data_IF_353482118404
#
_entry.id   IF_353482118404
#
_cell.length_a   1.000
_cell.length_b   1.000
_cell.length_c   1.000
_cell.angle_alpha   90.00
_cell.angle_beta   90.00
_cell.angle_gamma   90.00
#
_symmetry.space_group_name_H-M   'P 1'
#
loop_
_entity.id
_entity.type
_entity.pdbx_description
1 polymer ?
#
# COMPACT_ATOMS: atom_id res chain seq x y z
N UNK A 1 5.26 -52.87 26.09
CA UNK A 1 4.98 -52.44 24.50
C UNK A 1 5.27 -50.51 24.81
N UNK A 2 6.07 -50.22 24.36
CA UNK A 2 6.47 -48.96 24.20
C UNK A 2 5.26 -47.78 24.56
N UNK A 3 5.47 -46.71 25.11
CA UNK A 3 6.40 -45.97 24.58
C UNK A 3 5.54 -44.50 24.24
N UNK A 4 5.33 -43.51 23.94
CA UNK A 4 5.84 -42.73 25.01
C UNK A 4 5.56 -40.87 24.59
N UNK A 5 5.16 -40.14 25.19
CA UNK A 5 4.72 -38.56 25.28
C UNK A 5 5.38 -37.97 23.94
N UNK A 6 3.79 -36.93 23.52
CA UNK A 6 3.81 -35.83 22.86
C UNK A 6 3.71 -34.87 23.56
N UNK A 7 5.10 -33.91 23.83
CA UNK A 7 5.35 -33.13 24.68
C UNK A 7 5.01 -32.17 23.47
N UNK A 8 4.13 -30.82 24.20
CA UNK A 8 4.09 -29.59 23.09
C UNK A 8 5.41 -28.89 23.49
N UNK A 9 6.31 -29.20 22.71
CA UNK A 9 7.23 -28.29 22.87
C UNK A 9 6.73 -26.71 21.73
N UNK A 10 6.24 -25.80 22.46
CA UNK A 10 6.31 -24.65 21.89
C UNK A 10 7.86 -24.41 22.24
N UNK A 11 8.18 -24.06 21.13
CA UNK A 11 9.77 -23.40 21.03
C UNK A 11 9.72 -22.18 21.49
N UNK A 12 10.56 -21.25 22.60
CA UNK A 12 10.75 -20.34 22.50
C UNK A 12 11.05 -19.21 21.82
N UNK A 13 11.11 -18.42 21.41
CA UNK A 13 10.80 -17.29 20.63
C UNK A 13 12.67 -17.02 20.71
N UNK A 14 13.08 -17.38 20.62
CA UNK A 14 14.91 -17.32 19.81
C UNK A 14 15.63 -18.14 18.74
N UNK A 15 14.84 -17.27 17.54
CA UNK A 15 15.66 -17.42 16.59
C UNK A 15 15.58 -16.02 15.94
N UNK A 16 17.29 -15.41 16.48
CA UNK A 16 17.06 -13.67 16.00
C UNK A 16 16.58 -13.82 14.78
N UNK A 17 16.55 -14.27 13.48
CA UNK A 17 16.20 -14.26 12.58
C UNK A 17 14.32 -14.10 12.31
N UNK A 18 13.78 -15.08 12.72
CA UNK A 18 12.53 -14.63 13.06
C UNK A 18 11.97 -13.35 13.78
N UNK A 19 12.72 -13.23 14.79
CA UNK A 19 12.52 -11.47 15.08
C UNK A 19 12.99 -10.51 14.64
N UNK A 20 14.15 -10.78 14.25
CA UNK A 20 14.24 -9.36 13.09
C UNK A 20 13.41 -9.27 11.76
N UNK A 21 12.72 -10.41 11.51
CA UNK A 21 11.76 -10.40 10.41
C UNK A 21 10.61 -9.87 10.51
N UNK A 22 10.10 -9.90 12.13
CA UNK A 22 9.29 -9.18 12.76
C UNK A 22 9.77 -7.83 13.18
N UNK A 23 10.34 -7.59 13.52
CA UNK A 23 11.11 -6.28 13.94
C UNK A 23 11.42 -5.06 12.39
N UNK A 24 11.54 -5.74 11.51
CA UNK A 24 12.37 -5.11 10.02
C UNK A 24 10.83 -4.69 9.37
N UNK A 25 10.08 -6.07 9.98
CA UNK A 25 8.69 -5.94 9.26
C UNK A 25 7.30 -4.62 9.84
N UNK A 26 7.72 -4.34 11.17
CA UNK A 26 7.74 -3.34 12.00
C UNK A 26 7.87 -2.41 11.69
N UNK A 27 9.33 -1.99 11.62
CA UNK A 27 9.85 -0.66 11.38
C UNK A 27 9.67 -0.55 9.75
N UNK A 28 9.43 -1.04 8.76
CA UNK A 28 8.80 -0.96 7.32
C UNK A 28 7.08 -0.35 7.19
N UNK A 29 6.68 -0.99 8.09
CA UNK A 29 5.11 -0.27 8.40
C UNK A 29 4.83 0.32 9.43
N UNK A 30 5.94 1.18 10.29
CA UNK A 30 5.94 2.32 10.88
C UNK A 30 6.49 3.74 9.72
N UNK A 31 7.22 2.75 9.25
CA UNK A 31 7.82 4.14 8.64
C UNK A 31 7.09 4.56 7.27
N UNK A 32 6.11 3.63 6.46
CA UNK A 32 5.23 4.11 5.56
C UNK A 32 4.47 4.33 5.89
N UNK A 33 3.74 4.76 7.12
CA UNK A 33 2.95 5.40 7.82
C UNK A 33 3.33 6.85 8.52
N UNK A 34 4.65 7.36 9.00
CA UNK A 34 5.25 8.37 8.43
C UNK A 34 5.25 9.26 7.29
N UNK A 35 5.48 8.37 6.44
CA UNK A 35 5.53 8.73 5.12
C UNK A 35 4.37 9.06 4.67
N UNK A 36 3.28 8.36 4.63
CA UNK A 36 2.12 8.89 4.40
C UNK A 36 1.65 9.88 4.99
N UNK A 37 1.41 10.34 6.08
CA UNK A 37 1.37 11.11 7.06
C UNK A 37 2.36 12.70 6.93
N UNK A 38 3.37 12.46 6.57
CA UNK A 38 4.13 13.43 5.75
C UNK A 38 4.14 14.23 4.33
N UNK A 39 3.70 12.89 3.68
CA UNK A 39 3.08 13.29 2.14
C UNK A 39 1.98 13.96 2.45
N UNK A 40 0.66 13.42 3.09
CA UNK A 40 -0.47 14.46 3.34
C UNK A 40 -0.48 15.49 3.93
N UNK A 41 0.75 15.64 4.85
CA UNK A 41 1.31 17.24 5.46
C UNK A 41 1.51 18.42 4.61
N UNK A 42 2.49 17.80 3.49
CA UNK A 42 3.30 18.45 2.77
C UNK A 42 2.22 18.86 1.60
N UNK A 43 1.23 18.54 1.34
CA UNK A 43 -0.08 18.83 -0.05
C UNK A 43 -1.18 19.36 0.85
N UNK A 44 -1.30 19.80 2.04
CA UNK A 44 -1.91 20.22 2.92
C UNK A 44 -1.34 21.56 3.41
N UNK A 45 -1.34 22.78 2.41
CA UNK A 45 -1.48 23.95 2.50
C UNK A 45 -1.27 24.51 1.44
N UNK A 46 -2.54 25.50 1.45
CA UNK A 46 -2.36 26.57 0.75
C UNK A 46 -3.89 27.20 1.41
N UNK A 47 -3.92 27.85 2.95
CA UNK A 47 -4.60 28.95 3.04
C UNK A 47 -4.20 29.33 4.53
N UNK A 48 -3.58 30.51 4.71
CA UNK A 48 -2.86 31.36 6.01
C UNK A 48 -4.07 31.26 7.22
N UNK A 49 -3.63 30.94 8.44
CA UNK A 49 -3.93 31.65 9.82
C UNK A 49 -4.04 32.74 10.35
N UNK A 50 -5.40 33.57 9.52
CA UNK A 50 -5.76 34.19 10.63
C UNK A 50 -7.37 34.26 11.38
N UNK A 51 -6.90 33.53 12.34
CA UNK A 51 -8.60 33.78 13.63
C UNK A 51 -8.77 34.90 13.61
N UNK A 52 -10.21 35.27 13.29
CA UNK A 52 -11.38 35.46 14.45
C UNK A 52 -12.77 34.86 13.77
N UNK A 53 -13.23 34.55 14.84
CA UNK A 53 -14.62 33.81 15.16
C UNK A 53 -15.67 33.63 13.86
N UNK A 54 -16.05 32.20 14.57
CA UNK A 54 -17.62 32.16 13.47
C UNK A 54 -17.68 30.92 12.97
N UNK A 55 -19.06 29.97 13.79
CA UNK A 55 -18.95 28.98 13.42
C UNK A 55 -19.56 28.67 11.61
N UNK A 56 -19.52 27.13 10.95
CA UNK A 56 -20.09 26.38 10.34
C UNK A 56 -19.48 25.00 10.16
N UNK A 57 -19.94 24.07 10.62
CA UNK A 57 -19.54 22.67 10.20
C UNK A 57 -20.24 21.90 9.15
N UNK A 58 -19.51 22.03 8.30
CA UNK A 58 -20.25 21.17 7.23
C UNK A 58 -19.31 20.80 5.90
N UNK A 59 -18.00 21.16 5.52
CA UNK A 59 -17.71 21.06 4.85
C UNK A 59 -16.49 20.07 4.38
N UNK A 60 -16.24 18.83 6.04
CA UNK A 60 -15.16 18.47 5.55
C UNK A 60 -14.88 17.25 5.14
N UNK A 61 -16.46 16.00 4.78
CA UNK A 61 -16.63 14.98 4.61
C UNK A 61 -16.97 14.84 2.75
N UNK A 62 -16.65 15.65 1.99
CA UNK A 62 -17.00 15.43 0.44
C UNK A 62 -15.52 15.65 -0.14
N UNK A 63 -14.36 16.43 0.60
CA UNK A 63 -12.56 16.79 0.16
C UNK A 63 -11.97 15.39 0.59
N UNK A 64 -12.58 14.60 1.95
CA UNK A 64 -11.95 13.37 2.28
C UNK A 64 -12.53 12.37 0.86
N UNK A 65 -13.98 12.25 0.95
CA UNK A 65 -14.31 10.97 0.00
C UNK A 65 -13.42 11.46 -1.46
N UNK A 66 -13.27 12.42 -1.99
CA UNK A 66 -12.76 12.83 -2.92
C UNK A 66 -11.31 12.30 -3.56
N UNK A 67 -10.53 12.97 -2.42
CA UNK A 67 -9.13 12.58 -1.88
C UNK A 67 -8.79 11.21 -1.41
N UNK A 68 -9.49 10.31 -1.12
CA UNK A 68 -9.55 8.63 -1.45
C UNK A 68 -9.48 8.37 -2.60
N UNK A 69 -10.49 8.88 -3.87
CA UNK A 69 -10.68 8.38 -4.69
C UNK A 69 -9.51 8.86 -5.93
N UNK A 70 -8.83 9.78 -5.71
CA UNK A 70 -7.54 10.14 -6.68
C UNK A 70 -6.52 9.53 -6.01
N UNK A 71 -6.24 9.02 -5.08
CA UNK A 71 -4.88 8.38 -4.69
C UNK A 71 -4.85 7.05 -5.12
N UNK A 72 -3.74 6.25 -5.81
CA UNK A 72 -3.35 4.84 -6.09
C UNK A 72 -2.63 4.43 -5.52
N UNK A 73 -2.04 3.15 -5.09
CA UNK A 73 -1.18 2.46 -4.96
C UNK A 73 -0.92 1.69 -6.26
N UNK A 74 0.28 1.55 -6.65
CA UNK A 74 0.97 0.56 -7.46
C UNK A 74 1.80 -0.25 -7.21
N UNK A 75 1.07 -1.67 -7.28
CA UNK A 75 2.15 -2.75 -6.38
C UNK A 75 2.87 -3.38 -7.61
N UNK A 76 3.58 -3.98 -7.87
CA UNK A 76 5.17 -4.78 -8.33
C UNK A 76 5.61 -4.15 -9.63
N UNK A 77 6.25 -2.95 -9.26
CA UNK A 77 7.14 -2.24 -10.03
C UNK A 77 8.18 -3.17 -10.12
N UNK A 78 8.70 -3.40 -11.03
CA UNK A 78 10.18 -3.24 -11.64
C UNK A 78 11.18 -2.50 -10.51
N UNK A 79 11.75 -3.10 -9.86
CA UNK A 79 13.12 -2.61 -9.01
C UNK A 79 13.69 -1.25 -9.39
N UNK A 80 14.12 -1.65 -11.19
CA UNK A 80 14.59 -0.15 -11.82
C UNK A 80 13.95 0.54 -12.26
N UNK A 81 12.90 0.52 -11.99
CA UNK A 81 11.86 1.44 -12.06
C UNK A 81 12.18 2.47 -11.69
N UNK A 82 12.31 4.41 -12.03
CA UNK A 82 12.21 4.94 -11.69
C UNK A 82 11.23 6.42 -11.36
N UNK A 83 10.95 7.13 -10.40
CA UNK A 83 10.05 8.11 -9.91
C UNK A 83 9.51 8.74 -11.16
N UNK A 84 10.24 8.81 -12.06
CA UNK A 84 9.89 9.93 -13.02
C UNK A 84 8.96 9.20 -14.30
N UNK A 85 10.05 7.69 -14.26
CA UNK A 85 9.35 6.95 -15.15
C UNK A 85 7.61 6.29 -15.06
N UNK A 86 7.17 6.40 -13.83
CA UNK A 86 6.10 6.27 -13.37
C UNK A 86 5.44 7.25 -13.65
N UNK A 87 5.73 8.52 -13.35
CA UNK A 87 4.76 9.83 -13.35
C UNK A 87 4.66 9.96 -15.32
N UNK A 88 5.52 9.57 -16.07
CA UNK A 88 5.56 9.47 -17.70
C UNK A 88 4.32 8.62 -17.89
N UNK A 89 4.72 7.41 -17.19
CA UNK A 89 3.55 6.57 -17.50
C UNK A 89 2.08 6.42 -17.27
N UNK A 90 1.96 7.18 -16.01
CA UNK A 90 0.85 7.77 -15.35
C UNK A 90 -0.06 9.03 -16.16
N UNK A 91 1.36 9.52 -16.49
CA UNK A 91 0.51 11.12 -17.00
C UNK A 91 0.06 11.01 -18.08
N UNK A 92 0.30 9.84 -18.77
CA UNK A 92 -0.27 9.81 -20.36
C UNK A 92 -1.66 9.54 -20.18
N UNK A 93 -2.39 8.84 -19.05
CA UNK A 93 -3.97 9.15 -18.54
C UNK A 93 -4.58 10.59 -18.24
N UNK A 94 -3.62 11.35 -17.40
CA UNK A 94 -4.11 12.16 -16.45
C UNK A 94 -3.12 13.58 -15.88
N UNK A 95 -3.38 14.69 -15.16
CA UNK A 95 -3.34 15.21 -14.80
C UNK A 95 -2.47 14.93 -13.21
N UNK A 96 -1.25 14.71 -12.93
CA UNK A 96 -0.85 14.18 -11.95
C UNK A 96 -0.32 15.42 -10.80
N UNK A 97 -1.40 15.11 -9.40
CA UNK A 97 -1.10 16.04 -8.44
C UNK A 97 0.66 15.49 -8.03
N UNK A 98 0.32 14.27 -7.40
CA UNK A 98 1.97 13.95 -7.06
C UNK A 98 1.83 12.51 -7.00
N UNK A 99 3.68 11.98 -7.26
CA UNK A 99 4.10 10.55 -7.46
C UNK A 99 4.87 10.61 -6.45
N UNK A 100 5.41 9.08 -6.26
CA UNK A 100 6.31 8.91 -5.07
C UNK A 100 6.37 7.08 -5.39
N UNK A 101 7.95 7.19 -5.67
CA UNK A 101 8.13 5.43 -5.34
C UNK A 101 8.98 5.35 -3.84
N UNK A 102 8.44 4.36 -3.69
CA UNK A 102 8.63 3.91 -2.21
C UNK A 102 10.29 3.38 -2.31
N UNK A 103 11.08 3.71 -1.51
CA UNK A 103 12.28 2.92 -1.15
C UNK A 103 12.45 2.75 0.11
N UNK A 104 13.79 2.17 0.10
CA UNK A 104 14.61 1.39 1.32
C UNK A 104 15.19 1.94 1.86
N UNK A 105 15.33 3.09 2.58
CA UNK A 105 15.93 4.19 3.46
C UNK A 105 17.54 4.13 4.04
N UNK A 106 17.64 2.40 4.01
CA UNK A 106 19.10 2.64 4.27
C UNK A 106 20.33 2.47 3.13
N UNK A 107 19.36 1.38 2.15
CA UNK A 107 20.28 1.00 0.52
C UNK A 107 19.51 1.89 -0.77
N UNK A 108 18.43 2.98 -0.33
CA UNK A 108 18.27 3.37 -1.17
C UNK A 108 17.46 2.34 -2.39
N UNK A 109 17.39 1.34 -2.47
CA UNK A 109 16.45 0.61 -3.04
C UNK A 109 15.01 0.59 -3.75
N UNK A 110 14.43 0.27 -4.83
CA UNK A 110 12.91 0.58 -4.92
C UNK A 110 12.16 -0.82 -3.67
N UNK A 111 11.32 -1.06 -3.29
CA UNK A 111 10.73 -1.62 -2.81
C UNK A 111 9.55 -2.16 -3.45
N UNK A 112 9.43 -1.76 -4.76
CA UNK A 112 8.59 -2.20 -5.75
C UNK A 112 7.24 -2.06 -5.74
N UNK A 113 6.92 -0.75 -5.20
CA UNK A 113 5.46 0.01 -5.08
C UNK A 113 5.78 1.56 -4.51
N UNK A 114 4.73 2.05 -5.13
CA UNK A 114 4.71 3.61 -5.35
C UNK A 114 3.35 4.06 -4.99
N UNK A 115 3.23 5.41 -5.22
CA UNK A 115 1.74 6.32 -5.09
C UNK A 115 1.87 7.09 -5.82
N UNK A 116 0.45 7.15 -6.88
CA UNK A 116 0.10 8.56 -7.81
C UNK A 116 -0.84 9.37 -7.10
N UNK A 117 -1.41 10.04 -7.04
CA UNK A 117 -2.59 11.03 -6.78
C UNK A 117 -2.84 11.54 -8.18
N UNK A 118 -3.87 11.93 -8.43
CA UNK A 118 -4.11 12.43 -9.49
C UNK A 118 -5.23 13.48 -9.24
N UNK A 119 -4.62 14.99 -10.35
CA UNK A 119 -6.42 16.06 -9.70
C UNK A 119 -7.41 15.18 -9.88
N UNK A 120 -7.83 14.50 -10.88
CA UNK A 120 -9.30 14.71 -11.16
C UNK A 120 -9.40 12.92 -10.77
N UNK A 121 -10.51 12.78 -9.91
CA UNK A 121 -11.32 11.34 -9.78
C UNK A 121 -11.14 10.01 -11.29
N UNK A 122 -11.81 10.92 -12.17
CA UNK A 122 -11.53 10.59 -13.56
C UNK A 122 -10.96 9.86 -14.15
N UNK A 123 -9.48 10.32 -13.98
CA UNK A 123 -8.27 9.94 -14.64
C UNK A 123 -7.97 9.17 -13.48
N UNK A 124 -8.32 8.80 -11.87
CA UNK A 124 -7.66 8.21 -11.31
C UNK A 124 -8.31 6.62 -11.93
N UNK A 125 -9.99 7.34 -11.92
CA UNK A 125 -10.74 5.50 -12.37
C UNK A 125 -10.16 4.96 -13.60
N UNK A 126 -9.91 5.99 -14.33
CA UNK A 126 -9.24 5.45 -15.80
C UNK A 126 -8.29 4.78 -15.81
N UNK A 127 -7.08 5.10 -14.93
CA UNK A 127 -6.42 4.47 -14.57
C UNK A 127 -5.67 2.74 -13.94
N UNK A 128 -6.49 2.42 -13.34
CA UNK A 128 -7.17 1.38 -12.72
C UNK A 128 -7.61 0.64 -13.87
N UNK A 129 -8.55 1.14 -14.50
CA UNK A 129 -9.64 0.15 -16.06
C UNK A 129 -8.20 -0.21 -16.80
N UNK A 130 -7.20 0.81 -16.70
CA UNK A 130 -6.56 1.07 -18.18
C UNK A 130 -4.96 0.43 -18.03
N UNK A 131 -4.35 0.30 -17.07
CA UNK A 131 -3.42 0.18 -16.60
C UNK A 131 -2.87 -1.05 -15.46
N UNK A 132 -4.17 -1.51 -14.95
CA UNK A 132 -4.08 -2.43 -14.07
C UNK A 132 -3.89 -3.81 -14.96
N UNK A 133 -2.91 -4.37 -14.25
CA UNK A 133 -2.25 -5.76 -14.93
C UNK A 133 -1.43 -5.47 -16.20
N UNK A 134 -1.15 -4.46 -16.35
CA UNK A 134 0.11 -3.95 -17.63
C UNK A 134 1.16 -4.81 -16.92
N UNK A 135 1.95 -5.53 -18.35
CA UNK A 135 2.97 -6.23 -17.62
C UNK A 135 4.58 -5.00 -17.97
N UNK A 136 4.90 -4.74 -17.18
CA UNK A 136 6.38 -4.54 -16.65
C UNK A 136 7.38 -5.58 -17.19
N UNK A 137 8.59 -5.12 -17.50
CA UNK A 137 9.47 -6.41 -17.83
C UNK A 137 8.70 -7.84 -17.39
N UNK A 138 9.44 -8.46 -16.15
CA UNK A 138 9.05 -9.97 -15.44
C UNK A 138 7.78 -9.69 -14.71
N UNK A 139 6.94 -7.99 -14.35
CA UNK A 139 6.16 -7.96 -13.55
C UNK A 139 4.85 -7.40 -14.00
N UNK A 140 3.89 -8.08 -13.40
CA UNK A 140 2.62 -7.59 -13.95
C UNK A 140 2.57 -6.65 -12.76
N UNK A 141 1.85 -4.91 -12.78
CA UNK A 141 1.64 -4.26 -12.19
C UNK A 141 0.69 -4.40 -11.62
N UNK A 142 0.03 -4.31 -10.32
CA UNK A 142 -1.19 -4.30 -9.43
C UNK A 142 -1.63 -2.91 -9.59
N UNK A 143 -2.84 -2.14 -9.59
CA UNK A 143 -3.16 -0.69 -9.06
C UNK A 143 -4.72 -0.81 -8.70
N UNK A 144 -4.85 -0.06 -7.26
CA UNK A 144 -5.61 -0.15 -6.76
C UNK A 144 -6.10 1.23 -6.29
N UNK A 145 -6.84 2.16 -5.48
CA UNK A 145 -7.42 3.06 -4.66
C UNK A 145 -6.52 2.80 -3.14
N UNK A 146 -5.51 3.57 -2.94
CA UNK A 146 -4.59 3.70 -2.14
C UNK A 146 -5.94 4.16 -0.80
N UNK A 147 -5.64 2.96 0.35
CA UNK A 147 -6.08 3.00 1.69
C UNK A 147 -5.60 3.90 2.63
N UNK A 148 -6.49 4.83 2.78
CA UNK A 148 -5.77 5.75 4.70
C UNK A 148 -5.08 4.79 5.35
N UNK A 149 -3.67 5.11 5.75
CA UNK A 149 -3.42 4.46 7.16
C UNK A 149 -3.80 4.50 8.13
N UNK A 150 -4.10 3.22 8.37
CA UNK A 150 -4.98 2.63 9.98
C UNK A 150 -3.87 1.57 10.65
N UNK A 151 -4.20 1.79 12.08
CA UNK A 151 -3.75 0.73 13.02
C UNK A 151 -4.29 -0.52 12.49
N UNK A 152 -5.19 -0.80 11.94
CA UNK A 152 -5.75 -1.95 10.97
C UNK A 152 -5.20 -3.01 10.43
N UNK A 153 -4.51 -1.79 9.56
CA UNK A 153 -3.52 -2.79 8.37
C UNK A 153 -2.86 -2.97 8.21
N UNK A 154 -2.15 -2.74 10.07
CA UNK A 154 -0.37 -3.59 10.26
C UNK A 154 -0.60 -4.66 10.72
N UNK A 155 -1.53 -5.49 10.80
CA UNK A 155 -1.79 -7.09 11.04
C UNK A 155 -2.48 -7.82 10.18
N UNK A 156 -2.61 -7.16 8.75
CA UNK A 156 -3.38 -7.40 7.68
C UNK A 156 -2.81 -8.71 6.81
N UNK A 157 -1.84 -8.76 6.53
CA UNK A 157 -1.20 -9.77 5.84
C UNK A 157 -1.12 -11.43 7.00
N UNK A 158 -1.46 -12.22 5.93
CA UNK A 158 -1.60 -13.94 6.71
C UNK A 158 -1.10 -14.44 5.26
N UNK A 159 -0.29 -15.17 6.18
CA UNK A 159 0.93 -16.51 5.43
C UNK A 159 0.02 -18.01 5.42
N UNK A 160 -0.72 -18.18 4.70
CA UNK A 160 -1.42 -19.51 4.47
C UNK A 160 -0.79 -20.35 3.85
N UNK A 161 -0.86 -21.76 4.48
CA UNK A 161 -0.06 -22.71 4.08
C UNK A 161 -0.94 -23.81 3.71
N UNK A 162 -0.63 -25.01 2.63
CA UNK A 162 -1.72 -26.19 2.32
C UNK A 162 -2.52 -25.84 1.21
N UNK A 163 -2.10 -24.30 0.29
CA UNK A 163 -3.17 -24.45 -0.88
C UNK A 163 -2.83 -24.98 -1.57
N UNK A 164 -3.95 -25.94 -2.53
CA UNK A 164 -3.23 -26.84 -3.53
C UNK A 164 -2.74 -26.05 -4.39
N UNK A 165 -1.66 -26.80 -5.25
CA UNK A 165 -0.48 -26.26 -6.17
C UNK A 165 -1.67 -25.88 -7.81
N UNK A 166 -2.57 -26.42 -7.78
CA UNK A 166 -3.57 -26.32 -9.17
C UNK A 166 -4.00 -24.73 -8.85
N UNK A 167 -4.23 -24.44 -7.94
CA UNK A 167 -5.09 -22.78 -7.82
C UNK A 167 -4.62 -21.80 -8.03
N UNK A 168 -5.37 -21.09 -9.27
CA UNK A 168 -5.11 -19.86 -9.49
C UNK A 168 -5.08 -18.57 -8.71
N UNK A 169 -5.20 -17.28 -8.25
CA UNK A 169 -5.18 -16.35 -7.91
C UNK A 169 -6.52 -15.98 -7.87
N UNK A 170 -7.47 -15.80 -8.82
CA UNK A 170 -8.53 -15.82 -9.20
C UNK A 170 -9.39 -17.09 -8.47
N UNK A 171 -9.12 -18.29 -7.97
CA UNK A 171 -10.01 -19.39 -7.25
C UNK A 171 -9.56 -19.02 -5.81
N UNK A 172 -8.41 -18.75 -5.47
CA UNK A 172 -7.85 -17.73 -4.18
C UNK A 172 -8.92 -16.69 -3.38
N UNK A 173 -8.89 -16.19 -4.46
CA UNK A 173 -10.09 -14.75 -4.28
C UNK A 173 -11.26 -15.02 -4.04
N UNK A 174 -11.81 -15.83 -4.86
CA UNK A 174 -13.50 -16.11 -4.78
C UNK A 174 -13.64 -16.98 -3.64
N UNK A 175 -12.40 -18.10 -3.36
CA UNK A 175 -12.27 -18.73 -1.96
C UNK A 175 -12.27 -17.69 -0.45
N UNK A 176 -11.43 -16.65 -0.33
CA UNK A 176 -11.58 -16.03 0.51
C UNK A 176 -12.45 -14.76 0.44
N UNK A 177 -13.52 -14.74 -0.79
CA UNK A 177 -14.05 -13.44 -0.91
C UNK A 177 -15.18 -13.36 0.52
N UNK A 178 -15.44 -14.56 0.72
CA UNK A 178 -15.80 -14.85 1.93
C UNK A 178 -15.95 -14.02 3.22
N UNK A 179 -14.63 -14.21 3.94
CA UNK A 179 -13.96 -13.55 4.61
C UNK A 179 -13.67 -11.86 5.43
N UNK A 180 -13.90 -11.71 4.13
CA UNK A 180 -13.90 -9.94 4.13
C UNK A 180 -13.51 -8.98 3.08
#
# INVERSE_FOLDING_TARGET
MIASWYTYKVLPPTSTKHQEIIDNQQAEDEYYYSEMAAFNRQNGNTSETRSIGGVSLTDDESNLSDKIRTNLIINYLPQTMTQDEIKDLFGSIGAIESCKLVRDKTTGQSLGYGFVNFIRTEDADKAVKTMNGLRLQNKTIKISFARPSSETIKFANLYICGIPKQWTTKELENYFSSCG
#
